data_IF_875121461716
#
_entry.id   IF_875121461716
#
_cell.length_a   1.000
_cell.length_b   1.000
_cell.length_c   1.000
_cell.angle_alpha   90.00
_cell.angle_beta   90.00
_cell.angle_gamma   90.00
#
_symmetry.space_group_name_H-M   'P 1'
#
loop_
_entity.id
_entity.type
_entity.pdbx_description
1 polymer ?
#
# COMPACT_ATOMS: atom_id res chain seq x y z
N UNK A 1 4.55 3.68 12.71
CA UNK A 1 3.89 2.50 13.11
C UNK A 1 4.48 1.27 11.80
N UNK A 2 5.38 0.36 12.10
CA UNK A 2 5.54 0.14 11.06
C UNK A 2 4.93 -1.49 11.15
N UNK A 3 3.99 -1.68 9.87
CA UNK A 3 3.23 -2.61 9.35
C UNK A 3 4.64 -4.04 9.44
N UNK A 4 4.41 -5.07 10.07
CA UNK A 4 5.30 -6.20 10.26
C UNK A 4 5.16 -6.65 8.69
N UNK A 5 5.83 -7.13 7.93
CA UNK A 5 5.95 -7.69 6.42
C UNK A 5 4.91 -8.64 6.58
N UNK A 6 4.63 -9.97 7.81
CA UNK A 6 4.02 -10.74 8.03
C UNK A 6 1.89 -10.31 7.48
N UNK A 7 2.09 -9.16 8.62
CA UNK A 7 0.51 -8.36 8.57
C UNK A 7 0.63 -7.97 6.66
N UNK A 8 1.41 -7.51 6.21
CA UNK A 8 0.85 -6.85 4.83
C UNK A 8 0.91 -7.87 3.66
N UNK A 9 1.88 -8.42 4.19
CA UNK A 9 1.61 -9.89 3.00
C UNK A 9 -0.03 -10.84 3.19
N UNK A 10 -0.63 -10.51 4.52
CA UNK A 10 -2.00 -11.13 4.71
C UNK A 10 -2.63 -10.31 4.53
N UNK A 11 -2.34 -9.30 4.81
CA UNK A 11 -3.42 -8.23 4.12
C UNK A 11 -4.01 -8.07 2.61
N UNK A 12 -2.54 -7.58 1.59
CA UNK A 12 -2.53 -8.04 0.50
C UNK A 12 -3.07 -9.41 0.02
N UNK A 13 -3.42 -10.69 0.46
CA UNK A 13 -4.03 -11.62 0.28
C UNK A 13 -5.34 -11.40 0.52
N UNK A 14 -6.00 -11.05 1.95
CA UNK A 14 -7.40 -10.23 1.88
C UNK A 14 -7.83 -9.86 1.10
N UNK A 15 -6.86 -8.48 0.54
CA UNK A 15 -7.55 -7.60 -0.87
C UNK A 15 -8.11 -8.07 -1.94
N UNK A 16 -6.97 -9.28 -2.36
CA UNK A 16 -7.22 -10.07 -3.54
C UNK A 16 -8.37 -10.85 -3.55
N UNK A 17 -8.51 -11.67 -1.87
CA UNK A 17 -9.91 -12.65 -2.19
C UNK A 17 -10.92 -11.93 -2.40
N UNK A 18 -11.01 -10.39 -1.49
CA UNK A 18 -12.52 -9.86 -1.75
C UNK A 18 -12.63 -9.57 -2.99
N UNK A 19 -11.60 -9.39 -4.00
CA UNK A 19 -11.69 -8.55 -5.56
C UNK A 19 -12.26 -9.33 -6.09
N UNK A 20 -11.93 -10.66 -6.05
CA UNK A 20 -12.29 -12.04 -6.55
C UNK A 20 -13.94 -12.38 -6.27
N UNK A 21 -14.07 -11.73 -5.10
CA UNK A 21 -16.04 -12.11 -4.67
C UNK A 21 -16.81 -11.12 -4.87
N UNK A 22 -16.30 -9.60 -5.10
CA UNK A 22 -17.02 -8.87 -4.89
C UNK A 22 -17.97 -8.92 -6.65
N UNK A 23 -19.31 -8.51 -6.74
CA UNK A 23 -19.86 -8.37 -7.84
C UNK A 23 -19.98 -6.76 -8.14
N UNK A 24 -19.33 -5.98 -7.41
CA UNK A 24 -20.06 -4.41 -7.12
C UNK A 24 -18.54 -3.58 -7.98
N UNK A 25 -18.89 -3.04 -9.02
CA UNK A 25 -17.91 -2.24 -9.74
C UNK A 25 -17.52 -1.51 -8.83
N UNK A 26 -17.91 -0.67 -8.17
CA UNK A 26 -18.07 0.30 -6.95
C UNK A 26 -16.82 -0.29 -6.02
N UNK A 27 -17.36 -1.31 -5.29
CA UNK A 27 -16.51 -1.94 -4.45
C UNK A 27 -15.15 -2.33 -4.79
N UNK A 28 -15.13 -3.01 -5.89
CA UNK A 28 -13.93 -3.07 -6.64
C UNK A 28 -13.11 -2.00 -6.72
N UNK A 29 -13.23 -0.81 -7.26
CA UNK A 29 -12.52 0.09 -7.57
C UNK A 29 -12.18 0.86 -6.12
N UNK A 30 -12.94 0.48 -5.22
CA UNK A 30 -12.75 1.27 -3.63
C UNK A 30 -11.50 0.30 -3.10
N UNK A 31 -11.93 -1.13 -3.23
CA UNK A 31 -10.79 -1.58 -2.76
C UNK A 31 -9.42 -1.93 -3.27
N UNK A 32 -9.00 -1.39 -4.73
CA UNK A 32 -8.38 -1.39 -5.63
C UNK A 32 -7.22 -0.12 -5.11
N UNK A 33 -8.15 1.03 -4.66
CA UNK A 33 -7.65 2.88 -3.99
C UNK A 33 -6.93 2.59 -3.22
N UNK A 34 -7.71 1.41 -2.13
CA UNK A 34 -7.40 1.54 -0.80
C UNK A 34 -6.40 0.41 -0.68
N UNK A 35 -6.14 -0.31 -1.43
CA UNK A 35 -4.53 -1.37 -1.64
C UNK A 35 -3.38 -0.50 -2.34
N UNK A 36 -3.86 -0.14 -3.49
CA UNK A 36 -2.40 1.57 -3.92
C UNK A 36 -2.20 1.99 -2.63
N UNK A 37 -3.12 3.04 -1.95
CA UNK A 37 -2.90 3.76 -0.72
C UNK A 37 -2.31 3.17 0.55
N UNK A 38 -1.98 1.51 0.93
CA UNK A 38 -1.50 1.12 1.68
C UNK A 38 -0.43 0.15 1.29
N UNK A 39 -0.06 -0.03 -0.08
CA UNK A 39 1.12 -1.00 -0.60
C UNK A 39 2.19 -0.20 -1.31
N UNK A 40 1.54 1.09 -1.62
CA UNK A 40 2.23 1.73 -2.86
C UNK A 40 2.68 2.97 -2.11
N UNK A 41 2.98 3.72 -0.68
CA UNK A 41 3.37 4.22 -0.57
C UNK A 41 5.16 4.24 -0.39
N UNK A 42 6.07 4.36 -1.60
CA UNK A 42 7.11 4.38 -1.11
C UNK A 42 7.32 5.37 0.11
N UNK A 43 8.39 5.22 0.62
CA UNK A 43 9.04 5.88 1.52
C UNK A 43 9.31 6.98 1.13
N UNK A 44 8.83 8.23 0.83
CA UNK A 44 9.61 9.33 0.69
C UNK A 44 11.34 9.20 0.95
N UNK A 45 11.76 8.70 -0.23
CA UNK A 45 13.37 9.21 -0.48
C UNK A 45 13.42 9.80 0.63
N UNK A 46 14.92 9.44 1.35
CA UNK A 46 15.22 10.58 2.23
C UNK A 46 16.40 11.74 1.86
N UNK A 47 15.29 12.71 1.31
CA UNK A 47 15.96 13.65 0.89
C UNK A 47 17.87 13.99 1.35
N UNK A 48 18.59 13.18 0.82
CA UNK A 48 20.20 13.25 1.18
C UNK A 48 20.13 14.55 1.36
N UNK A 49 20.78 14.61 3.24
CA UNK A 49 21.27 15.84 3.48
C UNK A 49 22.51 16.59 2.49
N UNK A 50 22.36 17.27 1.73
CA UNK A 50 23.07 18.29 0.85
C UNK A 50 23.85 19.34 2.03
N UNK A 51 24.03 18.74 2.70
CA UNK A 51 25.20 19.10 3.95
C UNK A 51 26.31 19.49 3.28
N UNK A 52 26.44 21.23 2.94
CA UNK A 52 27.26 21.91 3.41
C UNK A 52 28.37 21.67 2.75
N UNK A 53 29.10 22.36 1.78
CA UNK A 53 30.35 23.15 1.62
C UNK A 53 31.73 22.51 1.49
N UNK A 54 32.34 22.93 1.09
CA UNK A 54 33.17 24.25 1.20
C UNK A 54 33.42 25.28 0.45
#
# INVERSE_FOLDING_TARGET
>A
MFISPVNEQTMAAYYQQRLQQTHSVIERMALVALFELLFTQTPPEPEQPKSSTP
#
